data_IF_272875000322
#
_entry.id   IF_272875000322
#
_cell.length_a   1.000
_cell.length_b   1.000
_cell.length_c   1.000
_cell.angle_alpha   90.00
_cell.angle_beta   90.00
_cell.angle_gamma   90.00
#
_symmetry.space_group_name_H-M   'P 1'
#
loop_
_entity.id
_entity.type
_entity.pdbx_description
1 polymer ?
#
# COMPACT_ATOMS: atom_id res chain seq x y z
N UNK A 1 -8.44 -6.11 9.36
CA UNK A 1 -7.52 -7.29 10.78
C UNK A 1 -7.14 -5.87 11.55
N UNK A 2 -7.29 -6.24 13.16
CA UNK A 2 -7.21 -5.33 14.25
C UNK A 2 -6.01 -5.30 14.70
N UNK A 3 -5.44 -4.53 15.50
CA UNK A 3 -4.49 -4.05 16.12
C UNK A 3 -3.94 -5.38 17.41
N UNK A 4 -4.34 -6.00 17.33
CA UNK A 4 -4.63 -7.54 18.60
C UNK A 4 -4.22 -8.40 17.22
N UNK A 5 -4.87 -8.59 16.33
CA UNK A 5 -4.48 -9.70 15.13
C UNK A 5 -3.32 -9.63 14.74
N UNK A 6 -2.68 -8.38 14.03
CA UNK A 6 -1.25 -8.06 14.04
C UNK A 6 -0.26 -7.89 14.53
N UNK A 7 -0.71 -8.00 16.28
CA UNK A 7 0.26 -8.22 16.86
C UNK A 7 0.73 -9.63 17.06
N UNK A 8 -0.79 -10.73 17.03
CA UNK A 8 -0.50 -12.09 16.96
C UNK A 8 0.16 -12.58 16.36
N UNK A 9 0.14 -12.05 15.05
CA UNK A 9 0.59 -12.59 14.07
C UNK A 9 2.57 -12.49 14.11
N UNK A 10 2.67 -11.45 14.11
CA UNK A 10 4.09 -10.93 14.89
C UNK A 10 5.04 -11.59 15.95
N UNK A 11 3.99 -12.28 17.07
CA UNK A 11 3.92 -12.92 17.88
C UNK A 11 4.41 -14.62 17.68
N UNK A 12 4.08 -15.09 16.77
CA UNK A 12 3.43 -16.03 16.02
C UNK A 12 2.20 -17.09 17.08
N UNK A 13 1.62 -15.92 17.53
CA UNK A 13 0.37 -16.43 18.18
C UNK A 13 -0.89 -16.80 17.47
N UNK A 14 -1.76 -17.91 17.83
CA UNK A 14 -2.85 -18.04 16.87
C UNK A 14 -3.48 -16.61 17.08
N UNK A 15 -4.26 -16.71 15.69
CA UNK A 15 -5.29 -15.33 15.87
C UNK A 15 -6.79 -15.99 16.76
N UNK A 16 -7.61 -14.97 17.26
CA UNK A 16 -8.99 -15.48 17.79
C UNK A 16 -9.77 -15.66 16.86
N UNK A 17 -10.16 -16.09 17.03
CA UNK A 17 -12.21 -16.07 16.24
C UNK A 17 -11.64 -15.98 14.77
N UNK A 18 -11.00 -16.26 13.99
CA UNK A 18 -11.14 -16.18 12.00
C UNK A 18 -12.08 -16.63 12.19
N UNK A 19 -12.85 -15.91 11.22
CA UNK A 19 -14.22 -16.44 10.27
C UNK A 19 -13.57 -17.52 9.97
N UNK A 20 -14.74 -18.35 8.97
CA UNK A 20 -14.40 -19.56 8.40
C UNK A 20 -14.24 -19.35 6.52
N UNK A 21 -14.82 -18.64 6.31
CA UNK A 21 -14.72 -18.03 4.88
C UNK A 21 -14.71 -16.67 4.59
N UNK A 22 -13.80 -16.38 3.53
CA UNK A 22 -13.77 -15.25 3.15
C UNK A 22 -15.11 -14.36 2.22
N UNK A 23 -15.33 -13.09 3.07
CA UNK A 23 -16.57 -12.25 2.79
C UNK A 23 -16.34 -11.81 1.39
N UNK A 24 -15.04 -11.49 1.11
CA UNK A 24 -14.80 -11.16 -0.99
C UNK A 24 -14.85 -12.74 -1.35
N UNK A 25 -14.60 -13.95 -1.16
CA UNK A 25 -14.00 -15.02 -2.12
C UNK A 25 -14.82 -16.10 -2.08
N UNK A 26 -15.32 -16.07 -0.67
CA UNK A 26 -16.08 -17.10 -0.49
C UNK A 26 -14.77 -18.79 0.29
N UNK A 27 -13.48 -18.65 -0.18
CA UNK A 27 -13.21 -19.71 0.06
C UNK A 27 -12.68 -19.81 1.70
N UNK A 28 -12.62 -20.74 1.96
CA UNK A 28 -11.67 -21.22 3.45
C UNK A 28 -10.50 -19.58 3.85
N UNK A 29 -11.07 -19.14 5.02
CA UNK A 29 -10.12 -18.27 5.77
C UNK A 29 -9.37 -18.39 6.20
N UNK A 30 -7.68 -18.29 5.47
CA UNK A 30 -6.69 -18.43 6.58
C UNK A 30 -5.96 -17.13 6.79
N UNK A 31 -4.99 -16.87 7.62
CA UNK A 31 -3.94 -15.73 7.43
C UNK A 31 -3.56 -15.90 6.47
N UNK A 32 -3.10 -16.94 5.38
CA UNK A 32 -2.32 -16.71 4.35
C UNK A 32 -2.96 -16.02 3.72
N UNK A 33 -4.00 -16.48 3.37
CA UNK A 33 -5.63 -16.04 2.55
C UNK A 33 -5.68 -14.83 2.56
N UNK A 34 -5.73 -13.90 4.17
CA UNK A 34 -6.22 -12.67 4.17
C UNK A 34 -5.30 -11.60 4.13
N UNK A 35 -3.81 -12.47 3.75
CA UNK A 35 -2.73 -11.80 3.09
C UNK A 35 -2.70 -11.32 1.62
N UNK A 36 -3.53 -12.06 0.81
CA UNK A 36 -3.49 -11.90 -0.40
C UNK A 36 -4.38 -12.41 -0.81
N UNK A 37 -5.09 -12.30 -0.81
CA UNK A 37 -6.92 -11.91 -1.32
C UNK A 37 -6.82 -10.46 -1.86
N UNK A 38 -7.58 -10.64 -2.87
CA UNK A 38 -7.79 -9.05 -3.75
C UNK A 38 -9.20 -9.21 -3.86
N UNK A 39 -10.81 -10.17 -3.16
CA UNK A 39 -11.71 -9.82 -2.75
C UNK A 39 -11.83 -9.34 -1.48
N UNK A 40 -11.82 -9.87 -0.71
CA UNK A 40 -11.91 -9.70 1.12
C UNK A 40 -11.46 -8.89 1.36
N UNK A 41 -11.00 -7.26 0.29
CA UNK A 41 -10.49 -6.05 1.28
C UNK A 41 -9.48 -5.98 2.48
N UNK A 42 -9.29 -6.83 3.01
CA UNK A 42 -8.08 -6.66 3.86
C UNK A 42 -6.48 -6.50 2.93
N UNK A 43 -5.91 -7.08 1.86
CA UNK A 43 -5.31 -6.04 1.15
C UNK A 43 -5.49 -4.34 0.79
N UNK A 44 -6.50 -4.26 0.20
CA UNK A 44 -6.65 -2.95 0.43
C UNK A 44 -6.42 -1.77 1.63
N UNK A 45 -7.29 -2.92 2.64
CA UNK A 45 -7.23 -1.79 3.97
C UNK A 45 -5.88 -1.36 4.11
N UNK A 46 -5.31 -2.60 4.06
CA UNK A 46 -3.96 -2.43 5.26
C UNK A 46 -3.28 -1.45 4.48
N UNK A 47 -2.69 -1.23 3.09
CA UNK A 47 -2.31 -0.02 1.96
C UNK A 47 -3.26 1.16 2.63
N UNK A 48 -4.58 1.15 2.80
CA UNK A 48 -4.87 2.57 2.72
C UNK A 48 -4.81 3.07 4.37
N UNK A 49 -5.18 1.93 5.30
CA UNK A 49 -4.36 2.34 6.23
C UNK A 49 -2.80 3.16 6.66
N UNK A 50 -1.80 2.72 5.75
CA UNK A 50 -0.56 2.45 5.66
C UNK A 50 -0.34 4.25 5.34
N UNK A 51 -1.25 4.90 4.33
CA UNK A 51 -2.13 5.95 3.43
C UNK A 51 -1.77 6.72 4.50
N UNK A 52 -2.93 6.40 4.69
CA UNK A 52 -3.50 7.51 6.20
C UNK A 52 -2.20 7.96 7.14
N UNK A 53 -2.19 6.86 8.00
CA UNK A 53 -0.93 7.08 8.43
C UNK A 53 0.01 7.93 8.01
N UNK A 54 0.77 7.78 6.90
CA UNK A 54 1.84 8.44 6.51
C UNK A 54 1.48 10.13 5.70
N UNK A 55 -0.01 10.35 5.52
CA UNK A 55 -0.76 11.37 5.14
C UNK A 55 -0.78 11.99 6.46
N UNK A 56 -1.42 11.70 7.57
CA UNK A 56 -1.22 12.26 9.07
C UNK A 56 0.27 12.70 9.47
N UNK A 57 1.22 11.95 9.67
CA UNK A 57 2.78 12.24 9.92
C UNK A 57 2.67 13.25 8.66
N UNK A 58 2.91 13.38 7.43
CA UNK A 58 3.24 14.45 6.88
C UNK A 58 2.18 15.61 7.09
N UNK A 59 1.21 15.65 7.03
CA UNK A 59 -0.11 16.55 7.79
C UNK A 59 0.94 17.09 9.17
N UNK A 60 1.38 16.72 9.89
CA UNK A 60 1.98 16.77 11.25
C UNK A 60 2.99 17.74 10.79
N UNK A 61 3.99 17.50 9.66
CA UNK A 61 5.49 18.10 9.75
C UNK A 61 5.34 18.86 8.71
N UNK A 62 4.67 18.76 7.85
CA UNK A 62 4.50 19.85 6.67
C UNK A 62 3.36 20.97 6.76
N UNK A 63 2.33 20.71 7.31
CA UNK A 63 1.02 21.49 7.60
C UNK A 63 -0.09 20.90 6.33
N UNK A 64 -1.44 20.88 6.76
CA UNK A 64 -2.35 19.86 5.61
C UNK A 64 -2.64 20.55 4.50
N UNK A 65 -2.03 22.09 4.55
CA UNK A 65 -2.02 22.61 2.74
C UNK A 65 -0.71 21.75 2.11
N UNK A 66 0.07 21.10 2.37
CA UNK A 66 1.40 20.86 1.62
C UNK A 66 0.88 19.15 1.69
N UNK A 67 0.07 18.42 1.90
CA UNK A 67 -0.36 16.75 1.21
C UNK A 67 -1.78 17.01 0.59
N UNK A 68 -1.51 15.67 -0.18
CA UNK A 68 -2.82 15.75 -0.83
C UNK A 68 -2.98 14.20 -1.22
N UNK A 69 -4.11 13.79 -1.03
CA UNK A 69 -5.10 12.23 -1.40
C UNK A 69 -4.81 12.38 -2.70
N UNK A 70 -4.28 11.03 -3.44
CA UNK A 70 -4.21 10.56 -4.77
C UNK A 70 -4.21 11.49 -5.80
N UNK A 71 -2.99 11.82 -5.65
CA UNK A 71 -2.78 13.47 -6.75
C UNK A 71 -2.23 12.90 -8.51
N UNK A 72 -2.94 13.66 -8.97
CA UNK A 72 -2.71 13.40 -10.09
C UNK A 72 -1.18 13.65 -10.68
N UNK A 73 -0.67 12.56 -11.28
CA UNK A 73 0.35 12.48 -12.73
C UNK A 73 0.51 12.86 -13.80
N UNK A 74 1.32 14.06 -14.16
CA UNK A 74 1.22 15.29 -15.02
C UNK A 74 2.21 14.40 -15.51
N UNK A 75 2.44 13.59 -16.71
CA UNK A 75 3.51 13.27 -17.76
C UNK A 75 3.37 14.09 -19.08
N UNK A 76 4.14 15.29 -19.29
CA UNK A 76 4.55 15.42 -20.67
C UNK A 76 5.10 14.35 -21.56
N UNK A 77 4.34 13.81 -22.24
CA UNK A 77 4.96 13.24 -23.18
C UNK A 77 4.91 13.75 -24.49
N UNK A 78 6.16 14.23 -25.27
CA UNK A 78 6.11 14.60 -26.17
C UNK A 78 5.96 13.67 -27.55
N UNK A 79 4.98 13.45 -27.93
CA UNK A 79 4.31 12.39 -28.93
C UNK A 79 3.04 13.60 -29.86
N UNK A 80 3.74 13.29 -30.98
CA UNK A 80 3.65 14.60 -32.13
C UNK A 80 2.07 14.11 -32.87
N UNK A 81 1.09 13.30 -32.21
CA UNK A 81 0.16 13.60 -32.89
C UNK A 81 -1.52 12.81 -31.76
N UNK A 82 -1.39 12.96 -31.00
CA UNK A 82 -2.59 13.22 -29.82
C UNK A 82 -2.04 13.48 -28.33
N UNK A 83 -2.94 14.15 -27.67
CA UNK A 83 -2.89 14.14 -26.38
C UNK A 83 -3.38 13.28 -25.57
N UNK A 84 -2.79 12.05 -25.59
CA UNK A 84 -3.37 10.86 -24.42
C UNK A 84 -2.95 11.51 -23.37
N UNK A 85 -3.51 12.11 -22.49
CA UNK A 85 -3.58 12.29 -21.00
C UNK A 85 -3.80 10.89 -20.32
N UNK A 86 -2.89 10.52 -19.57
CA UNK A 86 -2.89 9.37 -19.23
C UNK A 86 -3.01 9.70 -18.18
N UNK A 87 -4.29 9.70 -17.35
CA UNK A 87 -4.58 10.01 -16.19
C UNK A 87 -3.94 9.08 -14.79
N UNK A 88 -2.74 9.25 -14.61
CA UNK A 88 -1.59 8.70 -13.74
C UNK A 88 -2.07 9.41 -12.45
N UNK A 89 -2.45 8.29 -11.42
CA UNK A 89 -2.55 9.02 -10.03
C UNK A 89 -1.58 8.43 -9.20
N UNK A 90 -1.01 8.83 -8.22
CA UNK A 90 -0.19 8.52 -6.82
C UNK A 90 -0.80 8.09 -5.72
N UNK A 91 -0.42 7.65 -4.75
CA UNK A 91 -1.18 7.33 -3.87
C UNK A 91 -1.46 8.77 -2.74
N UNK A 92 -0.22 9.42 -2.29
CA UNK A 92 -0.10 10.50 -1.41
C UNK A 92 1.15 11.41 -2.31
N UNK A 93 0.84 12.97 -1.96
CA UNK A 93 1.59 14.09 -1.99
C UNK A 93 2.33 14.61 -1.05
N UNK A 94 3.21 14.78 -0.98
CA UNK A 94 4.03 16.17 -0.17
C UNK A 94 4.35 16.82 -0.41
N UNK A 95 4.24 18.18 -0.09
CA UNK A 95 4.81 19.50 -1.19
C UNK A 95 6.48 19.68 -0.18
N UNK A 96 7.29 20.48 -0.29
CA UNK A 96 8.85 20.29 0.24
C UNK A 96 8.72 19.27 1.31
N UNK A 97 8.60 17.95 0.47
CA UNK A 97 9.17 16.81 1.40
C UNK A 97 10.45 16.11 0.92
N UNK A 98 10.99 15.92 -0.43
CA UNK A 98 12.32 15.67 -0.59
C UNK A 98 13.47 16.85 -0.68
N UNK A 99 12.65 18.06 -1.53
CA UNK A 99 13.16 19.36 -2.34
C UNK A 99 12.42 20.44 -1.21
N UNK A 100 12.87 21.72 -1.01
CA UNK A 100 12.24 22.63 -0.95
C UNK A 100 11.18 23.25 -2.22
N UNK A 101 10.14 23.52 -2.06
CA UNK A 101 9.46 24.31 -2.84
C UNK A 101 8.43 23.12 -3.94
N UNK A 102 9.13 21.48 -4.10
CA UNK A 102 8.63 20.83 -5.05
C UNK A 102 8.10 19.52 -4.25
N UNK A 103 6.91 19.30 -5.01
CA UNK A 103 5.47 18.34 -5.15
C UNK A 103 6.61 16.59 -4.95
N UNK A 104 6.71 16.27 -3.73
CA UNK A 104 6.86 14.58 -4.36
C UNK A 104 5.66 13.86 -4.15
N UNK A 105 5.52 12.98 -5.13
CA UNK A 105 4.19 12.08 -5.17
C UNK A 105 4.91 10.47 -4.64
N UNK A 106 4.55 9.86 -3.42
CA UNK A 106 4.38 8.44 -3.23
C UNK A 106 3.31 7.38 -3.52
N UNK A 107 3.97 6.58 -3.96
CA UNK A 107 3.49 4.79 -4.06
C UNK A 107 3.54 4.13 -3.49
N UNK A 108 2.25 3.63 -2.65
CA UNK A 108 2.81 2.88 -1.39
C UNK A 108 2.49 1.53 -1.73
N UNK A 109 3.28 0.90 -1.27
CA UNK A 109 3.13 -1.04 -1.64
C UNK A 109 3.68 -1.41 -0.01
N UNK A 110 2.66 -2.64 0.17
CA UNK A 110 2.73 -3.88 1.18
C UNK A 110 2.96 -4.39 0.54
N UNK A 111 4.18 -5.36 1.00
CA UNK A 111 4.43 -6.55 0.53
C UNK A 111 4.85 -8.17 1.74
N UNK A 112 3.94 -8.94 1.67
CA UNK A 112 4.31 -10.14 2.03
C UNK A 112 5.72 -10.84 1.68
N UNK A 113 6.59 -10.67 2.07
CA UNK A 113 7.97 -11.12 1.76
C UNK A 113 7.91 -12.74 2.18
N UNK A 114 6.55 -13.32 2.97
CA UNK A 114 7.09 -15.11 3.63
C UNK A 114 5.57 -15.32 2.39
N UNK A 115 4.79 -14.66 1.57
CA UNK A 115 3.85 -15.75 0.35
C UNK A 115 4.95 -16.53 -0.07
N UNK A 116 3.51 -17.53 -0.38
CA UNK A 116 4.34 -19.23 -0.77
C UNK A 116 4.94 -19.09 -2.19
N UNK A 117 4.61 -18.00 -3.10
CA UNK A 117 5.56 -17.39 -3.99
C UNK A 117 6.34 -17.24 -4.29
N UNK A 118 7.36 -16.68 -2.70
CA UNK A 118 8.31 -16.27 -2.58
C UNK A 118 9.42 -17.11 -1.78
N UNK A 119 8.65 -18.38 -1.64
CA UNK A 119 9.49 -19.96 -1.01
C UNK A 119 11.03 -20.06 -1.64
N UNK A 120 12.20 -19.71 -0.87
CA UNK A 120 13.34 -19.81 -1.43
C UNK A 120 14.00 -18.32 -1.86
N UNK A 121 13.15 -17.41 -1.63
CA UNK A 121 13.97 -15.93 -1.79
C UNK A 121 14.38 -15.63 -0.56
N UNK A 122 15.36 -14.89 -0.48
CA UNK A 122 16.08 -13.65 0.57
C UNK A 122 14.77 -12.87 0.46
N UNK A 123 14.46 -12.19 1.68
CA UNK A 123 13.36 -10.81 2.20
C UNK A 123 13.79 -9.65 1.33
N UNK A 124 15.20 -9.48 1.57
CA UNK A 124 15.55 -8.07 1.25
C UNK A 124 15.40 -8.41 -0.61
N UNK A 125 15.48 -9.57 -1.19
CA UNK A 125 15.88 -9.40 -2.88
C UNK A 125 14.68 -9.79 -3.10
N UNK A 126 13.23 -10.04 -1.97
CA UNK A 126 11.74 -9.64 -3.22
C UNK A 126 11.82 -8.18 -2.74
N UNK A 127 12.03 -7.57 -1.97
CA UNK A 127 11.60 -6.20 -1.56
C UNK A 127 12.23 -5.58 -2.86
N UNK A 128 13.44 -5.44 -3.16
CA UNK A 128 14.20 -4.91 -4.46
C UNK A 128 13.66 -5.53 -5.59
N UNK A 129 12.99 -6.09 -5.80
CA UNK A 129 11.81 -6.96 -6.91
C UNK A 129 11.19 -5.91 -6.88
N UNK A 130 10.60 -5.34 -5.85
CA UNK A 130 9.03 -4.60 -5.91
C UNK A 130 8.99 -3.12 -5.73
N UNK A 131 10.17 -2.63 -6.16
CA UNK A 131 10.88 -1.16 -6.59
C UNK A 131 10.56 -1.26 -8.07
N UNK A 132 10.00 -0.32 -8.62
CA UNK A 132 10.00 0.18 -9.94
C UNK A 132 10.87 1.36 -10.10
#
# INVERSE_FOLDING_TARGET
>A
MNFRDSLRIRLGLPILALPKKCDGCNKPFSVEHAQQCKHGGLVIQRHDNLKAEFMSLCTQAFGPSSVRDKPTIHTFGNSNNSIQVQELRGDVSAYGFWNERRTTIFDVRVTDTDAPSYRNRDPIKVLASQRA
#
